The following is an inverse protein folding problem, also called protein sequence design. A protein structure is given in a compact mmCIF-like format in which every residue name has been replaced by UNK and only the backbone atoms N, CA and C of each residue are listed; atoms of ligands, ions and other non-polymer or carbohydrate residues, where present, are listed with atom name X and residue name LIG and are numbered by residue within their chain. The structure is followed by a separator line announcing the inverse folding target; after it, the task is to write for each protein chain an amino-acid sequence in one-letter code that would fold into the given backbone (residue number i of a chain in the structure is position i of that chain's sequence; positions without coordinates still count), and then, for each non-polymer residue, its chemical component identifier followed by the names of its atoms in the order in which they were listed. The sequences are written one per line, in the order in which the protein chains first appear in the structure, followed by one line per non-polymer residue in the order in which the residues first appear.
data_IF_056057001734
#
_entry.id   IF_056057001734
#
_cell.length_a   1.000
_cell.length_b   1.000
_cell.length_c   1.000
_cell.angle_alpha   90.00
_cell.angle_beta   90.00
_cell.angle_gamma   90.00
#
_symmetry.space_group_name_H-M   'P 1'
#
loop_
_entity.id
_entity.type
_entity.pdbx_description
1 polymer ?
#
# COMPACT_ATOMS: atom_id res chain seq x y z
N UNK A 1 6.37 -1.58 -19.28
CA UNK A 1 4.91 -1.53 -19.24
C UNK A 1 3.94 -0.53 -20.47
N UNK A 2 2.92 -1.00 -21.06
CA UNK A 2 2.57 -0.05 -21.75
C UNK A 2 1.27 0.77 -21.47
N UNK A 3 1.36 1.50 -20.31
CA UNK A 3 0.70 2.49 -19.87
C UNK A 3 -1.03 1.74 -18.81
N UNK A 4 -0.16 0.41 -18.43
CA UNK A 4 -0.93 0.16 -17.43
C UNK A 4 -1.04 -0.14 -16.22
N UNK A 5 -2.03 0.09 -15.59
CA UNK A 5 -2.01 0.57 -14.15
C UNK A 5 -1.28 -1.27 -13.10
N UNK A 6 0.07 -0.98 -12.54
CA UNK A 6 0.89 -1.58 -11.71
C UNK A 6 0.51 -1.64 -10.43
N UNK A 7 -0.47 -0.88 -9.89
CA UNK A 7 -0.39 -0.48 -8.59
C UNK A 7 -2.10 0.11 -8.44
N UNK A 8 -2.96 -0.29 -7.06
CA UNK A 8 -4.11 -0.32 -7.12
C UNK A 8 -4.71 0.25 -5.56
N UNK A 9 -4.97 1.38 -5.03
CA UNK A 9 -5.53 1.08 -3.78
C UNK A 9 -7.42 1.40 -3.97
N UNK A 10 -7.93 0.65 -3.12
CA UNK A 10 -9.46 0.58 -2.57
C UNK A 10 -9.82 0.42 -1.14
N UNK A 11 -9.77 1.84 -0.32
CA UNK A 11 -10.23 1.83 0.82
C UNK A 11 -8.96 1.71 1.82
N UNK A 12 -9.34 0.14 2.30
CA UNK A 12 -8.25 -0.26 3.27
C UNK A 12 -7.06 -1.78 2.34
N UNK A 13 -7.61 -1.86 1.04
CA UNK A 13 -7.19 -2.61 0.46
C UNK A 13 -6.07 -1.84 -0.83
N UNK A 14 -5.04 -2.50 -0.32
CA UNK A 14 -3.43 -2.44 -1.64
C UNK A 14 -3.40 -3.76 -2.36
N UNK A 15 -3.35 -3.16 -3.83
CA UNK A 15 -2.64 -4.40 -4.71
C UNK A 15 -1.39 -3.71 -5.53
N UNK A 16 -0.40 -4.78 -5.65
CA UNK A 16 0.33 -4.30 -6.67
C UNK A 16 0.55 -5.64 -7.93
N UNK A 17 0.69 -5.66 -9.19
CA UNK A 17 0.75 -6.67 -10.44
C UNK A 17 2.08 -7.06 -10.34
N UNK A 18 3.41 -6.69 -9.22
CA UNK A 18 4.62 -6.64 -9.33
C UNK A 18 4.82 -7.34 -7.94
N UNK A 19 6.15 -7.71 -7.51
CA UNK A 19 6.69 -8.49 -6.41
C UNK A 19 7.25 -7.19 -5.72
N UNK A 20 6.49 -6.25 -4.79
CA UNK A 20 7.91 -5.39 -3.95
C UNK A 20 8.49 -5.47 -3.25
N UNK A 21 8.78 -7.33 -2.66
CA UNK A 21 9.87 -7.64 -1.98
C UNK A 21 11.19 -8.15 -2.68
N UNK A 22 10.79 -8.30 -3.80
CA UNK A 22 12.38 -8.38 -4.91
C UNK A 22 13.19 -7.16 -5.30
N UNK A 23 13.16 -6.44 -4.24
CA UNK A 23 13.85 -5.25 -4.25
C UNK A 23 14.48 -4.35 -2.92
N UNK A 24 15.25 -3.82 -2.52
CA UNK A 24 15.14 -3.35 -1.29
C UNK A 24 15.04 -2.22 -1.03
N UNK A 25 14.01 -1.93 -2.08
CA UNK A 25 13.41 -0.32 -2.11
C UNK A 25 12.46 -0.58 -1.04
N UNK A 26 12.29 -0.71 0.03
CA UNK A 26 10.99 -0.56 1.15
C UNK A 26 9.96 0.41 0.80
N UNK A 27 10.00 1.63 0.20
CA UNK A 27 9.32 2.89 0.24
C UNK A 27 7.56 1.92 0.09
N UNK A 28 7.24 0.64 -1.25
CA UNK A 28 5.75 0.33 -1.15
C UNK A 28 5.10 -0.48 -0.10
N UNK A 29 6.32 -1.19 0.95
CA UNK A 29 6.26 -1.42 2.18
C UNK A 29 5.74 -0.60 3.39
N UNK A 30 6.67 0.65 3.23
CA UNK A 30 6.01 1.54 4.24
C UNK A 30 4.93 2.25 4.01
N UNK A 31 4.81 2.54 2.93
CA UNK A 31 3.04 2.83 1.88
C UNK A 31 2.36 2.29 2.98
N UNK A 32 2.08 0.93 2.75
CA UNK A 32 1.40 -0.23 3.34
C UNK A 32 1.51 0.09 5.19
N UNK A 33 2.29 0.22 5.55
CA UNK A 33 2.50 0.41 7.26
C UNK A 33 1.59 1.70 7.31
N UNK A 34 1.63 2.49 7.04
CA UNK A 34 1.48 4.25 7.21
C UNK A 34 -0.34 3.69 7.23
N UNK A 35 -0.79 3.09 5.93
CA UNK A 35 -2.04 3.19 5.66
C UNK A 35 -2.63 2.12 6.70
N UNK A 36 -1.94 1.10 7.52
CA UNK A 36 -2.51 0.56 8.90
C UNK A 36 -2.47 1.16 9.79
N UNK A 37 -1.59 2.32 10.19
CA UNK A 37 -1.57 3.69 11.84
C UNK A 37 -2.88 4.30 10.99
N UNK A 38 -3.02 4.60 10.03
CA UNK A 38 -4.08 5.69 9.65
C UNK A 38 -5.17 5.00 9.70
N UNK A 39 -6.29 3.71 9.56
CA UNK A 39 -6.67 3.08 9.83
C UNK A 39 -6.98 2.76 11.46
N UNK A 40 -6.13 2.40 12.29
CA UNK A 40 -6.24 2.23 13.80
C UNK A 40 -6.23 3.73 14.58
N UNK A 41 -5.68 4.59 13.53
CA UNK A 41 -6.16 6.54 14.08
C UNK A 41 -7.26 6.84 14.09
N UNK A 42 -8.23 6.60 13.35
CA UNK A 42 -9.72 6.23 12.53
C UNK A 42 -10.09 5.16 13.88
N UNK A 43 -10.04 4.14 14.24
CA UNK A 43 -10.23 3.25 14.68
C UNK A 43 -10.45 4.07 16.34
N UNK A 44 -9.55 4.86 16.92
CA UNK A 44 -9.54 5.31 17.79
C UNK A 44 -9.92 6.22 18.51
N UNK A 45 -10.61 7.20 17.22
CA UNK A 45 -10.99 8.42 17.10
C UNK A 45 -12.87 8.47 17.17
N UNK A 46 -13.08 7.43 17.25
CA UNK A 46 -14.66 6.75 16.84
C UNK A 46 -15.08 6.26 18.06
#
# INVERSE_FOLDING_TARGET
HEGAVVMARQRNVLVTSFHPELTSDTRIHRYFVEMVKEYEKKEVAR
#
